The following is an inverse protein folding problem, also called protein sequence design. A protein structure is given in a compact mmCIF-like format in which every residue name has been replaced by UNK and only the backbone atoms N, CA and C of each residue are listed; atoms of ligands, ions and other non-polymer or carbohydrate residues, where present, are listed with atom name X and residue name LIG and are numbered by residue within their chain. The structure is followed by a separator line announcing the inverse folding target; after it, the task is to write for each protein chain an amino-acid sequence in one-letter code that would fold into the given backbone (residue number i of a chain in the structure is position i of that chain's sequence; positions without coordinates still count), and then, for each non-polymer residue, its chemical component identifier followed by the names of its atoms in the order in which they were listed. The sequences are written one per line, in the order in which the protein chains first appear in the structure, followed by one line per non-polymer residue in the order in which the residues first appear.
data_IF_147680040656
#
_entry.id   IF_147680040656
#
_cell.length_a   1.000
_cell.length_b   1.000
_cell.length_c   1.000
_cell.angle_alpha   90.00
_cell.angle_beta   90.00
_cell.angle_gamma   90.00
#
_symmetry.space_group_name_H-M   'P 1'
#
loop_
_entity.id
_entity.type
_entity.pdbx_description
1 polymer ?
#
# COMPACT_ATOMS: atom_id res chain seq x y z
N UNK A 1 -9.72 -72.07 29.72
CA UNK A 1 -11.20 -71.96 28.97
C UNK A 1 -11.64 -71.21 29.00
N UNK A 2 -12.37 -70.39 27.50
CA UNK A 2 -12.97 -69.25 27.60
C UNK A 2 -14.28 -68.99 27.93
N UNK A 3 -14.40 -67.79 28.22
CA UNK A 3 -15.82 -66.86 28.38
C UNK A 3 -15.58 -65.67 28.46
N UNK A 4 -16.32 -65.17 27.27
CA UNK A 4 -16.25 -63.40 27.35
C UNK A 4 -17.36 -62.57 27.84
N UNK A 5 -17.21 -61.64 28.47
CA UNK A 5 -17.97 -60.94 28.26
C UNK A 5 -17.65 -59.51 27.15
N UNK A 6 -19.63 -59.29 27.12
CA UNK A 6 -19.34 -58.38 25.74
C UNK A 6 -18.44 -57.45 25.79
N UNK A 7 -18.05 -56.91 24.65
CA UNK A 7 -17.60 -55.42 24.20
C UNK A 7 -18.79 -54.54 24.43
N UNK A 8 -18.61 -53.14 25.32
CA UNK A 8 -19.38 -52.49 25.50
C UNK A 8 -18.61 -51.28 25.21
N UNK A 9 -18.39 -51.05 24.08
CA UNK A 9 -17.57 -49.68 23.34
C UNK A 9 -18.68 -48.53 23.65
N UNK A 10 -17.42 -47.23 24.66
CA UNK A 10 -18.14 -46.32 24.68
C UNK A 10 -16.49 -45.53 24.56
N UNK A 11 -16.44 -44.86 23.43
CA UNK A 11 -14.83 -44.34 23.57
C UNK A 11 -14.60 -43.35 24.41
N UNK A 12 -12.59 -43.70 24.70
CA UNK A 12 -11.99 -42.42 24.82
C UNK A 12 -12.02 -41.79 24.30
N UNK A 13 -12.66 -40.42 24.34
CA UNK A 13 -12.52 -39.49 23.60
C UNK A 13 -11.54 -38.29 24.08
N UNK A 14 -10.34 -38.68 23.43
CA UNK A 14 -9.40 -38.02 23.82
C UNK A 14 -9.67 -36.48 23.14
N UNK A 15 -9.39 -35.27 24.17
CA UNK A 15 -9.05 -34.18 23.38
C UNK A 15 -8.52 -33.32 22.17
N UNK A 16 -9.21 -32.77 21.62
CA UNK A 16 -8.99 -32.13 20.60
C UNK A 16 -10.02 -30.64 20.12
N UNK A 17 -10.05 -30.05 21.09
CA UNK A 17 -10.64 -28.85 20.89
C UNK A 17 -9.75 -28.31 19.23
N UNK A 18 -10.16 -28.57 18.02
CA UNK A 18 -10.08 -27.61 16.88
C UNK A 18 -10.06 -26.43 17.29
N UNK A 19 -9.26 -25.52 17.46
CA UNK A 19 -9.58 -23.97 17.33
C UNK A 19 -9.24 -23.93 15.61
N UNK A 20 -10.61 -24.14 15.23
CA UNK A 20 -10.88 -23.04 13.29
C UNK A 20 -10.21 -22.33 13.72
N UNK A 21 -8.81 -20.95 13.37
CA UNK A 21 -8.84 -19.95 13.11
C UNK A 21 -9.38 -20.30 11.78
N UNK A 22 -10.28 -19.38 11.37
CA UNK A 22 -10.75 -19.11 10.31
C UNK A 22 -10.16 -18.16 9.58
N UNK A 23 -9.20 -18.20 8.80
CA UNK A 23 -7.61 -17.28 8.36
C UNK A 23 -8.73 -16.86 7.14
N UNK A 24 -9.75 -16.23 7.14
CA UNK A 24 -10.22 -15.40 5.95
C UNK A 24 -9.20 -15.16 4.56
N UNK A 25 -8.61 -15.54 4.25
CA UNK A 25 -7.76 -15.07 3.33
C UNK A 25 -8.63 -14.59 2.24
N UNK A 26 -9.58 -13.95 2.39
CA UNK A 26 -9.77 -12.96 1.35
C UNK A 26 -8.97 -11.79 1.20
N UNK A 27 -8.45 -12.06 -0.92
CA UNK A 27 -7.85 -10.79 -1.06
C UNK A 27 -7.98 -9.48 -0.82
N UNK A 28 -8.24 -9.58 0.43
CA UNK A 28 -8.23 -7.91 0.94
C UNK A 28 -7.25 -6.99 0.28
N UNK A 29 -7.29 -6.29 -0.47
CA UNK A 29 -6.48 -4.93 -0.85
C UNK A 29 -6.06 -4.63 0.59
N UNK A 30 -4.52 -4.85 1.14
CA UNK A 30 -4.00 -4.60 2.64
C UNK A 30 -3.62 -2.87 2.33
N UNK A 31 -4.66 -1.87 2.47
CA UNK A 31 -4.53 -0.92 3.21
C UNK A 31 -3.83 -0.29 4.38
N UNK A 32 -3.03 0.82 4.41
CA UNK A 32 -2.25 1.02 5.79
C UNK A 32 -3.13 1.79 6.66
N UNK A 33 -2.87 1.06 8.03
CA UNK A 33 -3.47 2.11 8.69
C UNK A 33 -1.95 3.09 9.38
N UNK A 34 -1.08 2.44 9.56
CA UNK A 34 0.19 3.54 9.79
C UNK A 34 1.17 4.03 9.32
N UNK A 35 2.01 4.94 9.69
CA UNK A 35 2.99 5.51 9.22
C UNK A 35 4.47 5.00 9.05
N UNK A 36 4.71 4.43 7.86
CA UNK A 36 5.79 2.91 7.63
C UNK A 36 6.57 4.18 7.15
N UNK A 37 8.05 3.96 6.88
CA UNK A 37 9.56 4.46 6.09
C UNK A 37 10.30 3.31 5.94
N UNK A 38 9.92 3.03 4.51
CA UNK A 38 10.77 2.06 4.00
C UNK A 38 11.28 2.14 2.47
N UNK A 39 12.41 1.33 2.01
CA UNK A 39 13.09 1.79 1.02
C UNK A 39 13.20 3.27 0.28
N UNK A 40 12.92 4.51 1.23
CA UNK A 40 13.17 5.66 0.65
C UNK A 40 13.85 6.28 -0.25
N UNK A 41 15.29 5.23 -0.93
CA UNK A 41 15.61 5.74 -2.00
C UNK A 41 15.71 4.88 -3.32
N UNK A 42 14.46 4.15 -3.81
CA UNK A 42 14.24 3.10 -4.34
C UNK A 42 12.48 3.63 -5.05
N UNK A 43 12.41 2.69 -6.15
CA UNK A 43 10.77 2.87 -6.84
C UNK A 43 10.17 1.70 -6.09
N UNK A 44 10.51 1.13 -5.15
CA UNK A 44 9.89 0.42 -4.12
C UNK A 44 9.40 0.86 -2.38
N UNK A 45 9.57 2.08 -2.87
CA UNK A 45 9.32 3.38 -1.38
C UNK A 45 8.08 2.80 -1.08
N UNK A 46 8.07 2.99 -0.01
CA UNK A 46 6.88 2.96 0.93
C UNK A 46 7.09 4.11 2.19
N UNK A 47 5.99 5.06 2.10
CA UNK A 47 6.60 6.28 2.88
C UNK A 47 4.82 6.73 3.26
N UNK A 48 4.71 6.66 4.22
CA UNK A 48 3.24 7.36 5.27
C UNK A 48 2.28 6.22 5.08
N UNK A 49 1.35 6.33 4.85
CA UNK A 49 0.22 5.41 4.42
C UNK A 49 -0.17 5.78 2.81
N UNK A 50 0.16 6.23 2.27
CA UNK A 50 -0.69 6.56 0.79
C UNK A 50 1.03 6.07 -0.27
N UNK A 51 2.37 6.26 0.05
CA UNK A 51 3.15 6.76 -0.79
C UNK A 51 3.89 5.28 -0.99
N UNK A 52 3.51 4.66 -2.22
CA UNK A 52 3.81 3.39 -2.98
C UNK A 52 3.34 2.72 -3.91
N UNK A 53 3.83 2.37 -4.74
CA UNK A 53 3.16 1.64 -5.82
C UNK A 53 2.36 0.25 -5.71
N UNK A 54 1.06 0.58 -5.71
CA UNK A 54 -0.08 -0.38 -5.04
C UNK A 54 0.10 -0.58 -3.62
N UNK A 55 0.27 0.52 -2.87
CA UNK A 55 0.27 0.88 -1.46
C UNK A 55 -0.46 2.20 -1.44
N UNK A 56 -1.56 2.18 -0.11
CA UNK A 56 -2.26 2.88 -0.20
C UNK A 56 -2.72 2.80 1.15
N UNK A 57 -3.56 3.77 1.70
CA UNK A 57 -4.02 3.85 3.51
C UNK A 57 -5.66 3.67 3.44
N UNK A 58 -5.78 3.29 4.23
CA UNK A 58 -7.59 2.13 4.65
C UNK A 58 -8.24 3.95 4.55
N UNK A 59 -9.53 3.41 4.26
CA UNK A 59 -10.73 4.37 3.95
C UNK A 59 -10.76 5.30 5.70
N UNK A 60 -10.96 6.52 5.12
CA UNK A 60 -10.99 6.77 6.57
C UNK A 60 -9.78 7.77 7.29
N UNK A 61 -8.69 7.23 6.94
CA UNK A 61 -7.46 7.53 7.59
C UNK A 61 -6.75 8.56 6.94
N UNK A 62 -6.30 9.38 7.89
CA UNK A 62 -5.38 10.74 7.69
C UNK A 62 -3.82 10.34 7.08
N UNK A 63 -3.26 11.59 6.07
CA UNK A 63 -1.91 11.23 5.98
C UNK A 63 -0.86 11.76 7.08
N UNK A 64 0.26 11.10 7.05
CA UNK A 64 1.29 10.96 7.80
C UNK A 64 1.89 12.51 8.13
N UNK A 65 2.01 13.25 7.07
CA UNK A 65 2.37 14.07 6.78
C UNK A 65 1.87 15.06 5.19
N UNK A 66 2.29 16.01 4.96
CA UNK A 66 2.74 16.86 3.63
C UNK A 66 2.68 16.36 2.54
N UNK A 67 3.86 14.93 2.47
CA UNK A 67 4.08 14.41 1.27
C UNK A 67 3.18 13.49 1.29
N UNK A 68 2.77 12.66 2.32
CA UNK A 68 1.84 11.78 2.51
C UNK A 68 0.45 11.88 1.70
N UNK A 69 0.38 13.30 2.19
CA UNK A 69 -1.57 13.91 1.85
C UNK A 69 -1.13 14.18 0.31
N UNK A 70 0.09 14.46 -0.40
CA UNK A 70 0.20 14.78 -2.16
C UNK A 70 -0.12 12.99 -2.64
N UNK A 71 0.36 12.06 -2.07
CA UNK A 71 0.06 10.63 -2.36
C UNK A 71 -1.12 10.26 -2.06
N UNK A 72 -2.14 10.44 -0.73
CA UNK A 72 -3.55 10.17 -0.53
C UNK A 72 -3.95 10.83 -2.22
N UNK A 73 -4.22 12.30 -2.63
CA UNK A 73 -4.51 12.78 -3.81
C UNK A 73 -4.24 12.44 -4.66
N UNK A 74 -2.93 11.44 -5.05
CA UNK A 74 -2.53 10.62 -6.47
C UNK A 74 -3.53 9.93 -6.13
N UNK A 75 -3.43 8.86 -5.25
CA UNK A 75 -4.18 7.64 -5.37
C UNK A 75 -5.84 7.68 -5.65
N UNK A 76 -6.36 8.66 -4.57
CA UNK A 76 -7.59 9.39 -5.23
C UNK A 76 -8.01 10.36 -6.71
N UNK A 77 -6.71 10.29 -7.31
CA UNK A 77 -6.58 11.03 -8.92
C UNK A 77 -6.59 9.22 -9.61
N UNK A 78 -5.94 8.41 -9.44
CA UNK A 78 -5.86 7.29 -10.31
C UNK A 78 -6.97 6.51 -9.99
N UNK A 79 -7.23 6.45 -8.90
CA UNK A 79 -8.44 5.55 -8.62
C UNK A 79 -9.69 5.53 -9.53
N UNK A 80 -10.04 7.35 -9.94
CA UNK A 80 -11.06 7.81 -10.51
C UNK A 80 -10.58 7.53 -11.47
N UNK A 81 -9.69 8.18 -12.20
CA UNK A 81 -9.08 8.36 -13.86
C UNK A 81 -8.47 7.35 -14.54
N UNK A 82 -7.86 6.27 -13.94
CA UNK A 82 -6.96 5.16 -14.21
C UNK A 82 -5.67 5.40 -14.00
N UNK A 83 -4.52 4.27 -13.67
CA UNK A 83 -3.84 4.24 -13.30
C UNK A 83 -2.70 4.72 -14.52
N UNK A 84 -2.77 4.97 -15.79
CA UNK A 84 -1.70 5.62 -16.38
C UNK A 84 -2.21 6.91 -16.92
N UNK A 85 -3.13 7.59 -15.89
CA UNK A 85 -3.65 9.16 -16.27
C UNK A 85 -2.60 10.12 -16.13
N UNK A 86 -2.28 10.64 -17.24
CA UNK A 86 -0.51 11.93 -17.05
C UNK A 86 -0.75 12.89 -16.17
N UNK A 87 -1.89 13.67 -16.09
CA UNK A 87 -2.70 14.90 -15.42
C UNK A 87 -2.48 14.34 -13.99
N UNK A 88 -3.04 13.21 -13.62
CA UNK A 88 -2.77 12.59 -12.09
C UNK A 88 -1.51 12.77 -11.79
N UNK A 89 -0.47 11.94 -12.76
CA UNK A 89 1.26 12.10 -12.21
C UNK A 89 1.63 13.40 -12.18
N UNK A 90 1.51 14.33 -12.95
CA UNK A 90 1.84 15.95 -13.10
C UNK A 90 1.45 16.52 -12.19
N UNK A 91 0.33 16.65 -11.65
CA UNK A 91 -0.05 17.20 -10.36
C UNK A 91 0.44 16.37 -9.10
N UNK A 92 0.86 15.03 -9.10
CA UNK A 92 1.16 14.58 -7.81
C UNK A 92 3.05 15.44 -7.88
N UNK A 93 3.58 15.07 -9.03
CA UNK A 93 5.04 15.79 -9.04
C UNK A 93 4.77 17.51 -8.18
N UNK A 94 3.69 17.90 -8.89
CA UNK A 94 3.77 19.77 -8.69
C UNK A 94 3.32 20.14 -6.94
N UNK A 95 2.20 18.61 -6.50
CA UNK A 95 2.49 18.58 -4.97
C UNK A 95 3.41 18.54 -4.57
N UNK A 96 4.55 17.67 -4.70
CA UNK A 96 5.71 17.41 -3.78
C UNK A 96 6.62 18.09 -4.07
N UNK A 97 6.92 18.55 -5.47
CA UNK A 97 7.74 20.56 -5.65
C UNK A 97 7.14 21.14 -4.18
N UNK A 98 6.28 21.46 -4.67
CA UNK A 98 5.20 22.31 -3.07
C UNK A 98 5.85 22.12 -2.06
N UNK A 99 5.78 21.06 -1.45
CA UNK A 99 6.11 20.30 -0.28
C UNK A 99 7.68 20.84 0.26
N UNK A 100 8.41 20.23 -1.24
CA UNK A 100 10.11 20.29 -0.86
C UNK A 100 10.45 21.90 -0.65
N UNK A 101 9.59 22.63 -1.44
CA UNK A 101 9.92 23.97 -1.66
C UNK A 101 9.89 24.91 -0.15
N UNK A 102 8.57 24.46 0.61
CA UNK A 102 8.24 24.62 1.79
C UNK A 102 9.56 24.76 3.20
N UNK A 103 10.61 23.59 2.93
CA UNK A 103 11.55 23.27 3.66
C UNK A 103 11.13 22.98 4.80
N UNK A 104 9.89 22.30 5.13
CA UNK A 104 9.25 21.73 6.18
C UNK A 104 10.12 20.11 6.63
N UNK A 105 10.11 19.65 7.69
CA UNK A 105 10.52 18.31 7.83
C UNK A 105 8.90 17.36 7.72
N UNK A 106 9.13 16.17 7.07
CA UNK A 106 8.45 14.98 7.69
C UNK A 106 8.45 13.99 8.86
N UNK A 107 7.39 13.68 8.92
CA UNK A 107 6.87 12.75 10.07
C UNK A 107 8.52 11.92 9.95
N UNK A 108 9.57 11.34 9.41
CA UNK A 108 10.51 10.15 9.48
C UNK A 108 11.88 10.73 9.75
N UNK A 109 12.52 10.35 10.15
CA UNK A 109 14.17 10.96 10.17
C UNK A 109 14.86 9.73 9.04
N UNK A 110 14.58 8.72 8.96
CA UNK A 110 14.49 7.59 8.37
C UNK A 110 14.65 8.13 6.78
N UNK A 111 13.45 8.49 6.62
CA UNK A 111 12.92 9.22 5.41
C UNK A 111 12.92 10.90 4.90
N UNK A 112 14.12 10.93 4.80
CA UNK A 112 14.37 12.67 4.66
C UNK A 112 13.32 12.81 3.47
N UNK A 113 12.82 14.64 3.50
CA UNK A 113 12.22 14.81 2.47
C UNK A 113 13.00 15.13 0.74
N UNK A 114 13.99 15.51 1.23
CA UNK A 114 15.46 15.70 0.32
C UNK A 114 15.53 14.32 -0.09
N UNK A 115 15.54 13.31 0.38
CA UNK A 115 15.51 11.84 -0.32
C UNK A 115 14.52 11.31 -1.03
N UNK A 116 13.65 11.08 0.10
CA UNK A 116 12.01 10.79 -0.55
C UNK A 116 11.12 11.61 -1.28
N UNK A 117 11.55 12.83 -1.93
CA UNK A 117 10.27 13.75 -2.77
C UNK A 117 11.38 13.35 -4.04
N UNK A 118 12.90 13.59 -3.92
CA UNK A 118 13.21 13.03 -5.73
C UNK A 118 13.12 11.94 -5.90
N UNK A 119 13.19 10.86 -4.98
CA UNK A 119 12.65 9.22 -5.58
C UNK A 119 11.20 8.97 -5.78
N UNK A 120 9.88 9.97 -5.18
CA UNK A 120 8.80 10.06 -5.76
C UNK A 120 8.64 10.32 -7.16
N UNK A 121 9.41 11.58 -7.35
CA UNK A 121 9.15 12.55 -8.67
C UNK A 121 10.14 11.47 -10.39
N UNK A 122 10.91 10.91 -9.43
CA UNK A 122 12.11 10.27 -10.46
C UNK A 122 10.68 9.17 -10.85
N UNK A 123 9.94 8.37 -10.30
CA UNK A 123 9.17 6.98 -10.19
C UNK A 123 7.78 7.54 -10.79
N UNK A 124 7.36 9.18 -10.75
CA UNK A 124 6.31 9.84 -11.67
C UNK A 124 6.76 9.72 -12.73
N UNK A 125 8.28 10.26 -13.38
CA UNK A 125 8.62 10.55 -14.75
C UNK A 125 8.72 9.04 -15.53
N UNK A 126 9.25 8.28 -14.59
CA UNK A 126 9.01 6.98 -15.22
C UNK A 126 7.55 6.58 -15.70
N UNK A 127 6.29 6.69 -15.13
CA UNK A 127 5.26 6.47 -15.23
C UNK A 127 4.16 7.26 -16.01
N UNK A 128 4.72 8.37 -16.11
CA UNK A 128 4.69 9.89 -17.29
C UNK A 128 5.09 9.02 -18.78
N UNK A 129 6.67 8.28 -18.96
CA UNK A 129 7.00 7.92 -19.92
C UNK A 129 6.47 6.73 -20.33
N UNK A 130 5.97 5.95 -19.60
CA UNK A 130 5.64 4.72 -19.63
C UNK A 130 4.28 4.31 -20.20
N UNK A 131 3.28 5.44 -19.36
CA UNK A 131 1.89 6.02 -19.97
C UNK A 131 1.93 6.57 -21.52
N UNK A 132 2.58 7.40 -22.03
CA UNK A 132 2.65 7.71 -23.30
C UNK A 132 3.22 6.52 -24.42
N UNK A 133 3.46 5.60 -24.22
CA UNK A 133 3.93 4.55 -24.81
C UNK A 133 2.65 3.23 -24.96
N UNK A 134 1.80 3.56 -24.15
CA UNK A 134 0.88 2.69 -24.15
C UNK A 134 -0.55 3.29 -24.86
N UNK A 135 0.10 4.69 -24.90
CA UNK A 135 -1.52 5.45 -25.73
C UNK A 135 -1.38 5.19 -26.85
N UNK A 136 -2.58 4.93 -27.52
CA UNK A 136 -2.42 4.81 -29.15
C UNK A 136 -2.74 6.62 -29.99
N UNK A 137 -1.65 6.31 -31.00
CA UNK A 137 -1.62 8.11 -30.77
C UNK A 137 -2.82 8.48 -31.40
N UNK A 138 -4.04 8.42 -31.64
CA UNK A 138 -5.06 9.10 -31.98
C UNK A 138 -5.76 9.92 -30.89
N UNK A 139 -5.55 9.83 -29.87
CA UNK A 139 -6.22 10.38 -28.23
C UNK A 139 -5.35 11.38 -27.96
N UNK A 140 -4.08 12.05 -28.92
CA UNK A 140 -3.18 13.52 -28.46
C UNK A 140 -3.50 14.54 -28.69
#
# INVERSE_FOLDING_TARGET
MLLRPAVSAAAAFLIFSILIAESTDNSQVRCSTACVAENCDTIGIRYGKYCGVGWTGCAGEKPCDDVDACCQIHDDCVGRNGLINIQCHEEFKKCLRKVHKSGKEGFSKVCPYDTTIPTMIQGMDIAILLSQMGTPREEL
#
